data_IF_630746799328
#
_entry.id   IF_630746799328
#
_cell.length_a   1.000
_cell.length_b   1.000
_cell.length_c   1.000
_cell.angle_alpha   90.00
_cell.angle_beta   90.00
_cell.angle_gamma   90.00
#
_symmetry.space_group_name_H-M   'P 1'
#
loop_
_entity.id
_entity.type
_entity.pdbx_description
1 polymer ?
#
# COMPACT_ATOMS: atom_id res chain seq x y z
N UNK A 1 -1.20 -21.11 -3.45
CA UNK A 1 -1.00 -19.88 -2.12
C UNK A 1 -1.66 -18.82 -2.92
N UNK A 2 -2.82 -18.26 -1.97
CA UNK A 2 -4.15 -17.50 -2.39
C UNK A 2 -3.53 -16.08 -2.34
N UNK A 3 -3.42 -15.17 -3.46
CA UNK A 3 -3.18 -13.87 -3.51
C UNK A 3 -4.55 -13.22 -2.58
N UNK A 4 -4.17 -12.81 -1.52
CA UNK A 4 -4.70 -11.75 -0.90
C UNK A 4 -4.41 -9.86 -0.82
N UNK A 5 -5.77 -9.44 -1.11
CA UNK A 5 -5.97 -8.16 -1.48
C UNK A 5 -6.61 -7.07 -0.51
N UNK A 6 -5.39 -6.09 -0.05
CA UNK A 6 -6.76 -5.26 1.11
C UNK A 6 -6.73 -3.87 0.17
N UNK A 7 -7.54 -2.36 0.49
CA UNK A 7 -7.50 -1.91 0.08
C UNK A 7 -7.59 -1.47 -1.47
N UNK A 8 -8.89 -2.05 -2.10
CA UNK A 8 -8.46 -2.56 -3.18
C UNK A 8 -9.41 -1.25 -4.15
N UNK A 9 -8.95 -0.34 -4.73
CA UNK A 9 -9.29 0.15 -5.77
C UNK A 9 -9.54 0.13 -7.33
N UNK A 10 -10.17 0.43 -8.42
CA UNK A 10 -10.05 0.34 -9.48
C UNK A 10 -9.09 0.13 -10.21
N UNK A 11 -7.97 1.53 -9.69
CA UNK A 11 -6.25 1.59 -10.22
C UNK A 11 -5.22 0.70 -9.66
N UNK A 12 -5.42 0.59 -8.16
CA UNK A 12 -4.91 -0.49 -7.98
C UNK A 12 -5.10 -1.47 -6.22
N UNK A 13 -4.58 -2.38 -5.65
CA UNK A 13 -4.70 -2.21 -4.28
C UNK A 13 -3.56 -1.98 -3.52
N UNK A 14 -3.54 -1.25 -2.49
CA UNK A 14 -2.23 -0.57 -1.57
C UNK A 14 -1.86 -2.10 -1.00
N UNK A 15 -1.97 -2.69 -0.17
CA UNK A 15 -1.72 -4.14 -0.22
C UNK A 15 -2.02 -5.21 -0.78
N UNK A 16 -0.67 -5.92 -0.94
CA UNK A 16 -0.77 -7.82 -1.49
C UNK A 16 -0.37 -8.05 -0.58
N UNK A 17 -0.48 -9.25 -0.26
CA UNK A 17 0.28 -10.90 0.77
C UNK A 17 0.44 -12.03 -0.24
N UNK A 18 1.22 -12.56 -0.62
CA UNK A 18 1.34 -13.80 -1.19
C UNK A 18 2.57 -14.46 -0.49
N UNK A 19 2.59 -15.60 -0.70
CA UNK A 19 3.50 -16.64 0.05
C UNK A 19 4.63 -16.25 1.00
N UNK A 20 4.12 -15.45 2.11
CA UNK A 20 4.64 -14.68 3.43
C UNK A 20 5.43 -13.26 3.09
N UNK A 21 5.13 -13.16 1.79
CA UNK A 21 5.65 -11.53 1.15
C UNK A 21 4.38 -10.60 0.86
N UNK A 22 5.09 -9.73 1.68
CA UNK A 22 3.68 -8.46 1.58
C UNK A 22 4.53 -7.38 0.38
N UNK A 23 3.34 -7.22 -0.64
CA UNK A 23 3.90 -5.71 -1.17
C UNK A 23 3.07 -4.43 -1.10
N UNK A 24 3.85 -3.62 -0.77
CA UNK A 24 3.09 -2.45 -0.44
C UNK A 24 2.89 -1.63 -2.27
N UNK A 25 2.10 -0.94 -2.42
CA UNK A 25 2.11 0.21 -3.10
C UNK A 25 3.11 1.65 -2.67
N UNK A 26 3.27 2.03 -3.74
CA UNK A 26 4.14 3.32 -3.61
C UNK A 26 3.48 4.30 -2.56
N UNK A 27 3.82 4.59 -1.05
CA UNK A 27 3.21 5.54 -0.20
C UNK A 27 3.85 7.22 -0.67
N UNK A 28 2.49 7.46 -0.31
CA UNK A 28 3.36 9.27 0.15
C UNK A 28 3.19 9.79 1.47
N UNK A 29 3.34 10.77 1.95
CA UNK A 29 2.63 11.39 2.87
C UNK A 29 1.28 11.65 2.79
N UNK A 30 0.27 11.30 3.90
CA UNK A 30 -1.24 11.71 3.83
C UNK A 30 -1.43 13.20 3.99
N UNK A 31 -0.41 14.14 4.33
CA UNK A 31 -0.31 15.43 4.67
C UNK A 31 0.58 16.30 3.78
N UNK A 32 0.53 16.53 2.29
CA UNK A 32 1.64 17.07 1.73
C UNK A 32 2.45 18.24 2.22
N UNK A 33 1.53 18.59 3.02
CA UNK A 33 1.68 19.81 3.77
C UNK A 33 2.87 20.07 4.56
N UNK A 34 2.95 18.99 5.42
CA UNK A 34 4.14 18.80 6.06
C UNK A 34 5.37 18.66 6.05
N UNK A 35 6.59 18.73 6.83
CA UNK A 35 7.51 18.88 7.01
C UNK A 35 8.16 17.62 6.73
N UNK A 36 9.17 17.29 6.24
CA UNK A 36 9.91 16.20 6.32
C UNK A 36 10.19 14.69 7.47
N UNK A 37 10.07 15.48 8.63
CA UNK A 37 10.13 14.70 9.65
C UNK A 37 8.46 14.62 10.53
N UNK A 38 7.29 14.84 9.84
CA UNK A 38 6.12 14.86 10.46
C UNK A 38 5.04 13.77 9.37
#
# INVERSE_FOLDING_TARGET
>A
MTIERQETKQRMSRIVKHNGTIYLCGQVAADASKDITE
#
